data_IF_461402819814
#
_entry.id   IF_461402819814
#
_cell.length_a   1.000
_cell.length_b   1.000
_cell.length_c   1.000
_cell.angle_alpha   90.00
_cell.angle_beta   90.00
_cell.angle_gamma   90.00
#
_symmetry.space_group_name_H-M   'P 1'
#
loop_
_entity.id
_entity.type
_entity.pdbx_description
1 polymer ?
#
# COMPACT_ATOMS: atom_id res chain seq x y z
N UNK A 1 -10.78 -39.15 -92.39
CA UNK A 1 -11.29 -38.60 -91.23
C UNK A 1 -11.97 -37.86 -90.29
N UNK A 2 -12.38 -38.72 -89.55
CA UNK A 2 -13.33 -38.67 -88.29
C UNK A 2 -13.13 -38.00 -87.12
N UNK A 3 -13.84 -36.96 -87.17
CA UNK A 3 -14.00 -35.95 -85.53
C UNK A 3 -14.66 -37.20 -84.49
N UNK A 4 -13.99 -37.37 -83.39
CA UNK A 4 -14.93 -37.68 -82.22
C UNK A 4 -15.02 -36.41 -81.34
N UNK A 5 -16.61 -36.57 -81.08
CA UNK A 5 -16.71 -35.33 -80.55
C UNK A 5 -17.01 -35.97 -78.67
N UNK A 6 -16.48 -35.47 -78.14
CA UNK A 6 -16.71 -35.58 -76.17
C UNK A 6 -17.92 -35.34 -76.02
N UNK A 7 -18.32 -36.27 -74.87
CA UNK A 7 -19.34 -36.21 -74.31
C UNK A 7 -19.41 -35.12 -72.72
N UNK A 8 -20.46 -33.98 -73.18
CA UNK A 8 -20.68 -33.09 -71.73
C UNK A 8 -20.51 -33.82 -70.87
N UNK A 9 -20.39 -33.99 -69.33
CA UNK A 9 -20.77 -33.81 -68.13
C UNK A 9 -22.15 -33.55 -67.33
N UNK A 10 -22.65 -34.61 -67.32
CA UNK A 10 -23.88 -34.54 -66.42
C UNK A 10 -23.70 -34.20 -64.99
N UNK A 11 -24.16 -33.02 -64.26
CA UNK A 11 -24.61 -32.43 -62.99
C UNK A 11 -25.68 -33.15 -62.51
N UNK A 12 -25.61 -34.17 -61.37
CA UNK A 12 -26.34 -34.68 -60.70
C UNK A 12 -26.96 -33.27 -59.92
N UNK A 13 -28.13 -33.46 -59.68
CA UNK A 13 -29.19 -32.47 -59.04
C UNK A 13 -29.11 -33.13 -57.52
N UNK A 14 -28.54 -32.66 -56.61
CA UNK A 14 -28.61 -32.96 -55.27
C UNK A 14 -30.22 -32.62 -54.37
N UNK A 15 -30.78 -32.84 -53.95
CA UNK A 15 -31.77 -32.81 -52.92
C UNK A 15 -31.67 -31.84 -52.32
N UNK A 16 -32.58 -31.23 -51.43
CA UNK A 16 -32.82 -29.75 -50.64
C UNK A 16 -33.02 -30.47 -49.39
N UNK A 17 -31.78 -30.92 -48.46
CA UNK A 17 -31.81 -31.31 -47.22
C UNK A 17 -31.66 -29.57 -46.33
N UNK A 18 -33.39 -30.11 -45.62
CA UNK A 18 -33.21 -29.06 -44.63
C UNK A 18 -32.39 -28.41 -44.01
N UNK A 19 -31.52 -27.36 -44.00
CA UNK A 19 -30.31 -26.93 -42.99
C UNK A 19 -31.15 -26.35 -41.73
N UNK A 20 -30.96 -26.96 -40.71
CA UNK A 20 -31.39 -27.29 -38.88
C UNK A 20 -30.54 -25.82 -38.79
N UNK A 21 -31.20 -24.80 -38.46
CA UNK A 21 -29.69 -23.32 -38.20
C UNK A 21 -29.93 -23.54 -36.60
N UNK A 22 -28.83 -24.18 -36.19
CA UNK A 22 -28.48 -24.51 -34.93
C UNK A 22 -27.90 -22.92 -34.55
N UNK A 23 -28.81 -21.87 -33.67
CA UNK A 23 -28.46 -20.74 -33.16
C UNK A 23 -27.52 -21.05 -32.25
N UNK A 24 -25.81 -20.96 -32.18
CA UNK A 24 -25.02 -20.83 -31.15
C UNK A 24 -25.74 -19.99 -30.00
N UNK A 25 -25.93 -20.02 -29.25
CA UNK A 25 -26.34 -18.84 -27.95
C UNK A 25 -24.68 -19.04 -27.77
N UNK A 26 -23.78 -18.20 -27.74
CA UNK A 26 -22.66 -17.48 -26.75
C UNK A 26 -23.13 -16.52 -25.86
N UNK A 27 -23.24 -17.28 -24.60
CA UNK A 27 -23.18 -16.84 -23.39
C UNK A 27 -22.02 -16.16 -23.21
N UNK A 28 -21.88 -14.74 -23.10
CA UNK A 28 -20.64 -13.92 -22.26
C UNK A 28 -20.26 -14.73 -20.97
N UNK A 29 -19.28 -15.48 -21.07
CA UNK A 29 -18.81 -15.71 -19.17
C UNK A 29 -18.55 -14.19 -19.04
N UNK A 30 -19.28 -13.40 -18.68
CA UNK A 30 -18.98 -12.03 -17.66
C UNK A 30 -18.21 -12.66 -16.46
N UNK A 31 -16.50 -12.59 -16.66
CA UNK A 31 -15.79 -12.74 -15.37
C UNK A 31 -15.84 -11.47 -14.80
N UNK A 32 -16.30 -11.88 -13.28
CA UNK A 32 -16.53 -11.14 -11.87
C UNK A 32 -15.04 -10.65 -12.08
N UNK A 33 -15.34 -8.93 -12.22
CA UNK A 33 -13.42 -9.13 -11.85
C UNK A 33 -13.87 -8.47 -10.15
N UNK A 34 -12.82 -10.24 -9.16
CA UNK A 34 -12.56 -9.14 -7.84
C UNK A 34 -11.98 -8.64 -7.71
N UNK A 35 -12.75 -7.13 -6.94
CA UNK A 35 -11.85 -6.19 -6.19
C UNK A 35 -10.84 -6.61 -5.30
N UNK A 36 -9.48 -6.05 -6.49
CA UNK A 36 -8.22 -6.30 -5.26
C UNK A 36 -8.30 -5.32 -3.83
N UNK A 37 -8.94 -5.61 -3.26
CA UNK A 37 -8.69 -4.70 -2.15
C UNK A 37 -7.14 -4.21 -2.00
N UNK A 38 -7.08 -2.76 -2.13
CA UNK A 38 -6.18 -2.11 -1.92
C UNK A 38 -5.74 -2.67 -0.03
N UNK A 39 -4.62 -2.92 0.21
CA UNK A 39 -4.23 -3.50 1.37
C UNK A 39 -4.00 -1.61 1.82
N UNK A 40 -4.91 -1.45 3.03
CA UNK A 40 -4.48 -0.32 3.50
C UNK A 40 -3.19 -0.25 4.26
N UNK A 41 -2.09 0.50 3.91
CA UNK A 41 -0.55 1.22 4.56
C UNK A 41 -1.28 1.05 6.20
N UNK A 42 -0.37 -0.25 7.16
CA UNK A 42 -0.15 0.08 8.56
C UNK A 42 0.64 0.40 8.99
N UNK A 43 0.83 1.00 9.47
CA UNK A 43 1.97 1.54 10.71
C UNK A 43 2.14 0.75 12.25
N UNK A 44 3.19 1.02 12.74
CA UNK A 44 3.52 0.21 14.27
C UNK A 44 4.84 1.79 14.76
N UNK A 45 4.33 1.42 15.99
CA UNK A 45 5.57 2.06 16.79
C UNK A 45 6.79 1.19 17.37
N UNK A 46 7.99 1.39 17.44
CA UNK A 46 8.74 0.82 18.18
C UNK A 46 8.35 1.06 19.72
N UNK A 47 8.00 -0.12 19.98
CA UNK A 47 8.12 0.01 21.71
C UNK A 47 9.66 0.47 22.76
N UNK A 48 10.49 -0.01 22.35
CA UNK A 48 11.83 0.30 22.84
C UNK A 48 13.02 -0.09 21.79
N UNK A 49 14.06 0.70 22.12
CA UNK A 49 15.00 0.46 21.26
C UNK A 49 15.34 -1.16 20.67
N UNK A 50 15.04 -0.93 19.48
CA UNK A 50 15.20 -2.64 18.77
C UNK A 50 16.28 -2.39 17.26
N UNK A 51 16.93 -3.17 16.67
CA UNK A 51 17.37 -3.66 15.96
C UNK A 51 16.68 -3.57 14.83
N UNK A 52 17.06 -3.10 13.49
CA UNK A 52 16.64 -3.20 12.05
C UNK A 52 17.54 -4.33 11.80
N UNK A 53 16.98 -5.46 11.06
CA UNK A 53 17.94 -6.54 11.03
C UNK A 53 17.91 -6.89 9.09
N UNK A 54 18.50 -7.48 8.56
CA UNK A 54 18.72 -7.56 7.46
C UNK A 54 17.67 -9.28 7.08
N UNK A 55 17.67 -10.17 7.81
CA UNK A 55 16.50 -11.09 7.66
C UNK A 55 15.99 -11.43 9.21
N UNK A 56 15.16 -11.89 8.93
CA UNK A 56 14.00 -12.29 10.10
C UNK A 56 14.34 -13.42 10.80
N UNK A 57 16.01 -13.06 11.58
CA UNK A 57 16.86 -14.24 12.51
C UNK A 57 17.31 -13.47 13.44
N UNK A 58 17.19 -13.78 14.92
CA UNK A 58 17.77 -13.10 15.87
C UNK A 58 19.49 -12.92 15.76
N UNK A 59 19.80 -13.71 14.70
CA UNK A 59 22.00 -13.70 14.74
C UNK A 59 21.84 -13.35 13.15
N UNK A 60 20.92 -12.73 12.78
CA UNK A 60 20.78 -12.18 11.17
C UNK A 60 21.99 -10.50 11.39
N UNK A 61 22.66 -9.83 10.05
CA UNK A 61 23.19 -8.89 10.48
C UNK A 61 22.41 -7.77 10.79
N UNK A 62 22.91 -6.64 11.81
CA UNK A 62 21.81 -5.62 12.05
C UNK A 62 22.39 -4.38 11.72
N UNK A 63 21.33 -3.90 10.55
CA UNK A 63 21.17 -2.46 9.66
C UNK A 63 21.56 -1.25 10.58
N UNK A 64 20.79 -0.97 11.70
CA UNK A 64 20.93 -0.09 12.22
C UNK A 64 20.00 -0.62 13.71
N UNK A 65 20.39 0.34 14.51
CA UNK A 65 19.11 0.63 15.90
C UNK A 65 18.12 1.85 15.16
N UNK A 66 16.46 1.42 15.71
CA UNK A 66 15.58 1.80 15.75
C UNK A 66 15.48 2.20 17.36
N UNK A 67 15.15 3.29 17.06
CA UNK A 67 14.73 4.08 18.49
C UNK A 67 13.50 3.76 18.66
N UNK A 68 12.95 4.48 20.60
CA UNK A 68 11.39 4.27 20.75
C UNK A 68 10.73 5.29 20.12
N UNK A 69 9.62 4.75 20.10
CA UNK A 69 8.67 5.94 19.46
C UNK A 69 8.86 6.23 17.64
N UNK A 70 10.04 5.69 17.15
CA UNK A 70 10.33 5.68 15.43
C UNK A 70 9.09 4.73 14.99
N UNK A 71 8.17 5.91 14.05
CA UNK A 71 7.15 5.19 13.15
C UNK A 71 7.93 4.07 12.03
N UNK A 72 7.26 2.82 11.51
CA UNK A 72 7.56 1.98 10.79
C UNK A 72 6.23 1.31 10.21
N UNK A 73 6.49 1.44 8.66
CA UNK A 73 5.05 0.56 7.92
C UNK A 73 5.61 -0.59 7.95
N UNK A 74 4.79 -1.42 8.11
CA UNK A 74 4.25 -3.22 7.97
C UNK A 74 4.31 -3.21 6.55
N UNK A 75 5.19 -4.16 5.72
CA UNK A 75 5.32 -4.28 4.88
C UNK A 75 5.09 -6.33 4.70
N UNK A 76 5.23 -6.73 5.24
CA UNK A 76 5.02 -8.36 5.61
C UNK A 76 5.55 -9.13 7.00
N UNK A 77 4.32 -9.95 7.34
CA UNK A 77 4.60 -10.79 8.44
C UNK A 77 4.71 -12.05 8.35
N UNK A 78 6.11 -12.54 9.05
CA UNK A 78 6.48 -14.10 8.59
C UNK A 78 7.28 -14.34 9.81
N UNK A 79 6.21 -15.40 10.18
CA UNK A 79 6.91 -16.22 11.40
C UNK A 79 7.59 -15.34 12.92
N UNK A 80 6.81 -13.98 13.63
CA UNK A 80 6.97 -13.26 14.70
C UNK A 80 7.50 -12.12 14.04
N UNK A 81 8.21 -11.96 13.06
CA UNK A 81 8.90 -10.94 12.39
C UNK A 81 8.05 -10.05 11.55
N UNK A 82 8.84 -9.00 11.59
CA UNK A 82 7.72 -7.60 10.57
C UNK A 82 8.95 -7.10 9.66
N UNK A 83 8.58 -7.36 8.34
CA UNK A 83 9.32 -6.93 7.31
C UNK A 83 8.79 -5.13 7.37
N UNK A 84 9.76 -4.44 7.77
CA UNK A 84 9.53 -2.73 7.75
C UNK A 84 10.10 -1.82 6.73
N UNK A 85 9.51 -0.92 6.87
CA UNK A 85 9.75 0.44 5.78
C UNK A 85 10.19 1.18 6.79
N UNK A 86 11.07 1.98 6.93
CA UNK A 86 11.57 2.65 7.84
C UNK A 86 11.32 4.35 7.03
N UNK A 87 11.12 5.43 8.26
CA UNK A 87 10.94 6.46 7.78
C UNK A 87 11.99 7.16 6.54
N UNK A 88 13.26 6.64 6.40
CA UNK A 88 14.34 6.91 5.67
C UNK A 88 14.27 6.24 3.98
N UNK A 89 12.86 5.19 4.17
CA UNK A 89 12.85 4.40 3.07
C UNK A 89 13.71 3.32 3.08
N UNK A 90 14.48 3.04 3.75
CA UNK A 90 14.78 1.42 3.77
C UNK A 90 14.13 0.73 4.16
N UNK A 91 14.29 -0.77 4.09
CA UNK A 91 13.56 -2.11 4.16
C UNK A 91 14.20 -2.74 5.60
N UNK A 92 13.61 -3.53 6.46
CA UNK A 92 14.48 -4.69 6.90
C UNK A 92 13.63 -5.19 8.05
N UNK A 93 13.92 -6.30 8.88
CA UNK A 93 13.21 -7.08 9.72
C UNK A 93 13.04 -6.48 11.47
N UNK A 94 12.60 -6.99 11.75
CA UNK A 94 11.96 -6.44 13.97
C UNK A 94 11.57 -7.57 13.96
N UNK A 95 11.49 -7.72 15.42
CA UNK A 95 10.62 -8.78 16.09
C UNK A 95 9.09 -8.22 15.85
N UNK A 96 8.19 -8.59 16.05
CA UNK A 96 6.62 -8.57 16.11
C UNK A 96 6.53 -7.85 17.11
N UNK A 97 6.84 -8.08 18.48
CA UNK A 97 7.31 -7.79 19.87
C UNK A 97 7.17 -6.37 20.07
N UNK A 98 8.50 -6.09 19.34
CA UNK A 98 9.36 -4.56 19.35
C UNK A 98 8.45 -3.79 19.53
N UNK A 99 7.05 -3.79 18.41
CA UNK A 99 6.37 -2.93 17.90
C UNK A 99 4.83 -2.78 18.60
N UNK A 100 4.23 -1.37 18.45
CA UNK A 100 3.31 -1.30 19.56
C UNK A 100 2.40 -0.73 18.81
N UNK A 101 1.10 -1.04 18.78
CA UNK A 101 -0.02 -0.67 18.10
C UNK A 101 -0.95 1.25 18.44
N UNK A 102 0.03 1.89 19.81
CA UNK A 102 -0.01 3.52 20.16
C UNK A 102 0.71 4.06 18.73
N UNK A 103 0.42 4.86 17.89
CA UNK A 103 0.38 5.62 16.36
C UNK A 103 1.67 6.95 17.00
N UNK A 104 2.61 6.78 16.19
CA UNK A 104 3.23 7.97 16.12
C UNK A 104 3.52 8.51 14.78
N UNK A 105 4.29 9.80 14.64
CA UNK A 105 4.43 10.24 13.21
C UNK A 105 5.85 10.82 13.26
N UNK A 106 6.44 11.44 12.36
CA UNK A 106 8.25 11.49 12.43
C UNK A 106 8.29 12.93 11.31
N UNK A 107 8.84 14.19 11.98
CA UNK A 107 8.82 14.79 11.04
C UNK A 107 9.93 14.64 9.89
N UNK A 108 9.69 14.81 8.83
CA UNK A 108 10.51 15.28 7.69
C UNK A 108 11.02 16.29 7.01
N UNK A 109 10.14 17.58 7.08
CA UNK A 109 10.23 18.25 6.89
C UNK A 109 11.34 19.46 7.82
N UNK A 110 12.28 20.02 6.82
CA UNK A 110 13.60 21.04 8.10
C UNK A 110 12.91 21.55 9.55
N UNK A 111 11.14 21.73 9.28
CA UNK A 111 10.93 22.47 10.63
C UNK A 111 9.76 22.51 10.09
N UNK A 112 8.75 22.15 11.18
CA UNK A 112 7.29 21.88 11.09
C UNK A 112 6.51 22.62 12.03
N UNK A 113 5.65 23.67 11.48
CA UNK A 113 4.92 24.37 12.66
C UNK A 113 3.44 23.80 12.82
N UNK A 114 3.57 23.37 14.07
CA UNK A 114 2.68 22.67 14.62
C UNK A 114 1.94 23.50 15.19
N UNK A 115 0.12 23.92 14.80
CA UNK A 115 -0.59 24.95 15.12
C UNK A 115 -1.83 24.37 16.15
N UNK A 116 -2.40 25.62 16.51
CA UNK A 116 -3.62 25.44 17.54
C UNK A 116 -4.72 24.69 17.04
N UNK A 117 -5.07 24.78 15.55
CA UNK A 117 -5.78 24.42 14.94
C UNK A 117 -5.70 24.22 13.36
N UNK A 118 -6.49 23.39 12.98
CA UNK A 118 -6.15 22.64 11.27
C UNK A 118 -6.56 23.23 10.50
N UNK A 119 -5.65 24.49 10.58
CA UNK A 119 -5.74 25.12 9.33
C UNK A 119 -4.47 26.24 9.04
N UNK A 120 -3.90 26.93 8.16
CA UNK A 120 -2.99 27.39 7.83
C UNK A 120 -3.00 29.01 8.58
N UNK A 121 -3.73 29.62 8.97
CA UNK A 121 -3.42 31.05 9.96
C UNK A 121 -4.00 30.57 11.17
N UNK A 122 -3.91 29.69 11.69
CA UNK A 122 -3.68 29.33 12.99
C UNK A 122 -2.64 29.31 13.96
N UNK A 123 -2.63 30.08 15.51
CA UNK A 123 -1.48 30.53 16.02
C UNK A 123 -0.48 29.47 15.86
N UNK A 124 0.96 29.19 15.97
CA UNK A 124 2.23 28.36 16.36
C UNK A 124 1.26 27.79 17.75
N UNK A 125 1.63 26.79 17.76
CA UNK A 125 1.37 25.44 19.37
C UNK A 125 2.95 25.95 19.48
N UNK A 126 3.63 25.03 19.30
CA UNK A 126 5.24 25.04 18.92
C UNK A 126 5.82 24.56 17.73
N UNK A 127 7.14 24.16 17.38
CA UNK A 127 7.60 24.29 16.07
C UNK A 127 8.57 22.81 16.38
N UNK A 128 8.54 21.80 15.38
CA UNK A 128 9.40 20.64 15.26
C UNK A 128 10.40 20.38 14.34
N UNK A 129 11.30 20.29 15.03
CA UNK A 129 12.32 19.57 13.57
C UNK A 129 12.81 18.36 12.53
N UNK A 130 13.55 18.28 11.51
CA UNK A 130 13.26 16.93 11.67
C UNK A 130 13.75 15.91 12.26
N UNK A 131 13.22 14.78 12.50
CA UNK A 131 13.06 13.40 13.17
C UNK A 131 13.03 13.63 14.52
N UNK A 132 12.03 14.80 14.66
CA UNK A 132 11.19 15.17 16.05
C UNK A 132 9.85 13.67 15.81
N UNK A 133 9.84 13.11 16.98
CA UNK A 133 8.73 11.97 16.77
C UNK A 133 7.82 12.89 17.93
N UNK A 134 6.16 12.73 17.12
CA UNK A 134 5.24 13.12 17.34
C UNK A 134 4.33 11.97 17.58
N UNK A 135 3.13 11.68 18.69
CA UNK A 135 2.71 10.86 18.69
C UNK A 135 1.31 11.57 18.03
N UNK A 136 0.75 10.89 17.47
CA UNK A 136 -0.57 10.36 16.33
C UNK A 136 -1.64 10.36 17.42
N UNK A 137 -2.36 11.63 17.96
CA UNK A 137 -3.64 11.60 18.86
C UNK A 137 -5.15 11.15 17.52
N UNK A 138 -4.91 11.97 16.31
CA UNK A 138 -6.18 11.71 15.31
C UNK A 138 -5.54 11.46 13.80
N UNK A 139 -6.08 10.84 13.06
CA UNK A 139 -5.43 10.42 11.89
C UNK A 139 -5.53 11.76 10.97
N UNK A 140 -5.06 12.05 9.89
CA UNK A 140 -4.75 13.07 8.77
C UNK A 140 -6.65 13.02 8.61
N UNK A 141 -6.96 14.47 8.65
CA UNK A 141 -8.23 14.37 8.12
C UNK A 141 -7.80 16.24 7.26
N UNK A 142 -8.36 16.38 6.06
CA UNK A 142 -8.47 17.67 5.39
C UNK A 142 -6.91 18.35 5.37
N UNK A 143 -5.66 17.48 5.26
CA UNK A 143 -4.34 17.70 4.81
C UNK A 143 -3.79 17.60 6.74
N UNK A 144 -4.55 17.85 7.63
CA UNK A 144 -3.73 17.71 8.94
C UNK A 144 -4.05 17.00 9.87
N UNK A 145 -3.17 16.39 10.60
CA UNK A 145 -2.91 15.55 11.74
C UNK A 145 -2.64 15.70 13.14
N UNK A 146 -3.68 15.50 14.04
CA UNK A 146 -3.51 16.06 15.30
C UNK A 146 -2.48 15.15 16.08
N UNK A 147 -1.50 15.82 16.78
CA UNK A 147 -0.38 15.47 17.40
C UNK A 147 -0.03 15.84 18.52
N UNK A 148 1.15 15.28 19.44
CA UNK A 148 1.38 15.40 20.65
C UNK A 148 2.96 15.33 21.04
N UNK A 149 3.24 16.22 21.36
CA UNK A 149 5.13 16.38 21.90
C UNK A 149 5.12 15.29 23.09
N UNK A 150 6.57 14.51 23.56
CA UNK A 150 6.58 14.09 24.70
C UNK A 150 6.85 14.88 25.79
N UNK A 151 6.91 16.26 25.26
CA UNK A 151 6.39 17.60 26.59
C UNK A 151 4.98 17.29 26.95
N UNK A 152 4.24 16.74 26.09
CA UNK A 152 2.56 17.09 26.64
C UNK A 152 2.12 17.85 25.42
N UNK A 153 2.83 19.20 24.47
CA UNK A 153 2.14 19.92 23.56
C UNK A 153 1.67 19.70 22.81
N UNK A 154 0.53 19.68 22.46
CA UNK A 154 -0.84 19.67 21.18
C UNK A 154 -0.69 20.29 20.17
N UNK A 155 -1.10 19.51 19.00
CA UNK A 155 -1.47 20.73 18.00
C UNK A 155 -1.98 19.98 16.85
N UNK A 156 -1.68 20.40 15.56
CA UNK A 156 -2.14 20.22 14.11
C UNK A 156 -0.84 20.43 13.46
N UNK A 157 -0.75 19.59 13.13
CA UNK A 157 0.78 19.53 11.95
C UNK A 157 0.60 19.31 10.94
N UNK A 158 0.77 19.92 9.52
CA UNK A 158 0.36 19.71 8.07
C UNK A 158 0.69 17.91 7.84
N UNK A 159 0.08 17.15 7.00
CA UNK A 159 0.01 15.80 6.54
C UNK A 159 1.57 15.86 5.98
N UNK A 160 2.26 17.05 4.92
CA UNK A 160 2.93 16.79 4.37
C UNK A 160 4.32 17.20 4.74
N UNK A 161 4.33 17.16 6.40
CA UNK A 161 5.32 17.63 7.21
C UNK A 161 5.86 16.38 7.84
N UNK A 162 5.14 14.92 7.99
CA UNK A 162 5.66 14.32 8.34
C UNK A 162 5.00 12.89 7.47
N UNK A 163 5.77 11.61 8.15
CA UNK A 163 5.62 10.51 7.79
C UNK A 163 5.00 9.14 9.13
N UNK A 164 3.87 8.29 8.34
CA UNK A 164 3.78 7.56 9.36
C UNK A 164 2.21 7.75 9.76
N UNK A 165 1.63 8.28 9.07
CA UNK A 165 -0.12 8.73 8.78
C UNK A 165 -0.73 7.55 8.37
#
# INVERSE_FOLDING_TARGET
MKRARRPSPQIPSAPLGRALLMLAVFAPLGGAALPVAAQAIEYRSVAASTLLREQPAPDAEALFRLRPGTPVEIVVREDGWMRVRDPAGGFGWVEGGALVTRRTVIVTAERAIVRRAAQETAAPAFEATRNVVLELLEPASHGWARVRHVEGFEGYVHASEVWGL
#
